data_IF_433882074592
#
_entry.id   IF_433882074592
#
_cell.length_a   1.000
_cell.length_b   1.000
_cell.length_c   1.000
_cell.angle_alpha   90.00
_cell.angle_beta   90.00
_cell.angle_gamma   90.00
#
_symmetry.space_group_name_H-M   'P 1'
#
loop_
_entity.id
_entity.type
_entity.pdbx_description
1 polymer ?
#
# COMPACT_ATOMS: atom_id res chain seq x y z
N UNK A 1 -44.39 1.62 -5.99
CA UNK A 1 -43.45 2.12 -5.45
C UNK A 1 -42.43 2.05 -5.71
N UNK A 2 -41.25 2.18 -6.78
CA UNK A 2 -39.92 1.56 -6.68
C UNK A 2 -39.00 1.99 -5.59
N UNK A 3 -38.45 1.47 -4.59
CA UNK A 3 -37.90 1.95 -3.52
C UNK A 3 -36.77 3.03 -4.38
N UNK A 4 -36.50 3.90 -3.84
CA UNK A 4 -35.32 4.75 -4.26
C UNK A 4 -33.87 4.08 -3.54
N UNK A 5 -33.02 3.36 -4.73
CA UNK A 5 -32.00 2.99 -4.82
C UNK A 5 -31.04 3.61 -4.05
N UNK A 6 -30.13 3.60 -3.39
CA UNK A 6 -28.93 4.42 -2.49
C UNK A 6 -27.76 3.77 -3.03
N UNK A 7 -26.99 5.79 -3.38
CA UNK A 7 -25.62 5.08 -4.01
C UNK A 7 -24.60 5.16 -2.64
N UNK A 8 -23.33 4.14 -3.10
CA UNK A 8 -22.56 3.89 -1.95
C UNK A 8 -21.34 3.59 -2.52
N UNK A 9 -20.82 5.12 -2.76
CA UNK A 9 -19.36 5.04 -3.19
C UNK A 9 -18.20 4.80 -2.03
N UNK A 10 -17.16 3.68 -2.89
CA UNK A 10 -15.71 3.68 -2.32
C UNK A 10 -14.95 4.47 -3.00
N UNK A 11 -14.30 4.85 -2.11
CA UNK A 11 -12.92 5.86 -2.71
C UNK A 11 -11.71 5.28 -2.37
N UNK A 12 -11.10 4.63 -2.83
CA UNK A 12 -9.76 3.54 -3.38
C UNK A 12 -10.25 2.52 -2.63
N UNK A 13 -8.61 1.48 -3.51
CA UNK A 13 -9.18 0.33 -3.00
C UNK A 13 -8.02 -0.75 -2.09
N UNK A 14 -8.18 -0.01 -0.85
CA UNK A 14 -7.26 -0.42 0.30
C UNK A 14 -8.23 -1.51 0.93
N UNK A 15 -7.24 -2.06 1.68
CA UNK A 15 -7.99 -3.76 2.46
C UNK A 15 -9.34 -3.24 2.77
N UNK A 16 -9.72 -2.40 3.30
CA UNK A 16 -11.19 -2.74 4.00
C UNK A 16 -12.11 -2.69 2.78
N UNK A 17 -12.11 -2.03 1.75
CA UNK A 17 -12.77 -1.65 0.53
C UNK A 17 -12.31 -2.73 -0.18
N UNK A 18 -11.56 -3.76 -0.60
CA UNK A 18 -11.64 -5.03 -0.94
C UNK A 18 -12.24 -5.98 0.25
N UNK A 19 -12.64 -6.15 1.12
CA UNK A 19 -13.13 -6.91 1.95
C UNK A 19 -14.72 -6.17 2.08
N UNK A 20 -15.06 -5.22 1.61
CA UNK A 20 -16.60 -4.90 1.34
C UNK A 20 -16.84 -5.40 -0.34
N UNK A 21 -16.15 -5.41 -0.93
CA UNK A 21 -16.70 -5.40 -2.44
C UNK A 21 -16.48 -7.45 -2.31
N UNK A 22 -15.86 -8.45 -1.73
CA UNK A 22 -15.83 -9.06 -1.49
C UNK A 22 -17.18 -9.78 -0.59
N UNK A 23 -17.29 -8.95 -0.07
CA UNK A 23 -18.60 -9.06 0.68
C UNK A 23 -19.80 -9.28 0.06
N UNK A 24 -20.18 -7.97 -0.76
CA UNK A 24 -20.95 -7.33 -1.64
C UNK A 24 -21.14 -8.70 -3.20
N UNK A 25 -19.98 -9.52 -3.25
CA UNK A 25 -19.86 -10.42 -4.24
C UNK A 25 -20.56 -12.08 -3.86
N UNK A 26 -20.46 -11.56 -2.44
CA UNK A 26 -21.15 -13.28 -2.00
C UNK A 26 -22.74 -12.37 -1.42
N UNK A 27 -22.79 -11.62 -0.92
CA UNK A 27 -23.94 -11.21 -0.70
C UNK A 27 -24.21 -9.81 -1.28
N UNK A 28 -25.06 -9.86 -2.10
CA UNK A 28 -25.79 -8.42 -2.70
C UNK A 28 -26.37 -8.16 -2.31
N UNK A 29 -26.61 -6.55 -1.57
CA UNK A 29 -27.53 -6.16 -1.07
C UNK A 29 -28.44 -4.94 -1.87
N UNK A 30 -29.61 -5.58 -2.01
CA UNK A 30 -30.95 -4.98 -2.05
C UNK A 30 -31.04 -3.56 -2.30
N UNK A 31 -31.51 -2.94 -3.17
CA UNK A 31 -31.89 -1.02 -3.36
C UNK A 31 -30.48 -0.53 -3.12
N UNK A 32 -29.14 -1.10 -3.45
CA UNK A 32 -27.50 -0.18 -3.19
C UNK A 32 -27.05 -0.54 -4.76
N UNK A 33 -26.53 0.48 -4.96
CA UNK A 33 -25.68 1.24 -6.12
C UNK A 33 -24.29 1.29 -5.91
N UNK A 34 -23.30 0.50 -6.01
CA UNK A 34 -21.81 0.58 -5.13
C UNK A 34 -21.16 0.96 -6.55
N UNK A 35 -20.26 1.93 -6.31
CA UNK A 35 -19.43 2.65 -6.92
C UNK A 35 -18.06 2.85 -6.70
N UNK A 36 -16.77 1.82 -6.79
CA UNK A 36 -15.84 2.11 -6.81
C UNK A 36 -14.93 3.06 -7.87
N UNK A 37 -14.14 4.11 -6.80
CA UNK A 37 -12.94 5.16 -7.66
C UNK A 37 -11.65 4.84 -7.14
N UNK A 38 -10.86 4.41 -7.96
CA UNK A 38 -9.55 4.27 -7.98
C UNK A 38 -9.10 4.36 -9.07
N UNK A 39 -7.42 5.08 -9.27
CA UNK A 39 -6.70 4.86 -10.24
C UNK A 39 -6.02 3.75 -11.11
N UNK A 40 -5.97 2.56 -10.16
CA UNK A 40 -5.79 1.73 -10.37
C UNK A 40 -6.40 0.05 -10.51
N UNK A 41 -6.10 -0.72 -11.63
CA UNK A 41 -6.83 -2.27 -11.56
C UNK A 41 -6.30 -3.00 -11.03
N UNK A 42 -5.11 -2.56 -10.03
CA UNK A 42 -4.71 -3.67 -9.01
C UNK A 42 -4.06 -2.76 -8.36
N UNK A 43 -4.64 -3.65 -7.02
CA UNK A 43 -3.37 -2.61 -5.53
C UNK A 43 -2.52 -3.96 -4.89
N UNK A 44 -1.38 -3.62 -4.28
CA UNK A 44 -0.30 -4.10 -4.09
C UNK A 44 -0.63 -4.51 -2.05
N UNK A 45 -1.03 -5.80 -2.53
CA UNK A 45 -0.90 -6.45 -0.78
C UNK A 45 -0.15 -5.96 0.10
N UNK A 46 -0.07 -5.32 0.99
CA UNK A 46 1.60 -4.12 1.67
C UNK A 46 1.87 -5.19 2.59
N UNK A 47 1.35 -6.32 2.90
CA UNK A 47 1.48 -7.66 3.92
C UNK A 47 2.61 -8.62 3.50
N UNK A 48 2.48 -8.51 1.68
CA UNK A 48 3.36 -9.66 1.32
C UNK A 48 4.58 -8.90 1.00
N UNK A 49 4.71 -7.91 1.31
CA UNK A 49 6.05 -6.58 0.43
C UNK A 49 7.53 -7.16 1.14
N UNK A 50 6.94 -7.50 2.51
CA UNK A 50 8.64 -8.48 3.17
C UNK A 50 9.21 -9.32 2.63
N UNK A 51 8.34 -10.45 2.21
CA UNK A 51 8.31 -11.73 1.57
C UNK A 51 9.01 -11.59 -0.06
N UNK A 52 8.29 -10.32 -0.79
CA UNK A 52 8.49 -10.20 -1.87
C UNK A 52 10.34 -9.08 -1.80
N UNK A 53 10.47 -8.50 -0.93
CA UNK A 53 11.58 -8.08 -0.72
C UNK A 53 12.68 -9.15 -0.19
N UNK A 54 12.28 -9.85 0.39
CA UNK A 54 13.31 -11.44 0.57
C UNK A 54 13.38 -12.20 -0.14
N UNK A 55 12.36 -12.04 -1.64
CA UNK A 55 12.70 -13.06 -2.52
C UNK A 55 11.64 -14.04 -2.59
N UNK A 56 10.51 -14.45 -1.38
CA UNK A 56 9.86 -15.76 -1.64
C UNK A 56 8.51 -15.16 -2.48
N UNK A 57 7.82 -14.30 -3.07
CA UNK A 57 7.15 -13.98 -3.86
C UNK A 57 7.81 -13.31 -5.45
N UNK A 58 6.99 -13.10 -6.27
CA UNK A 58 7.18 -12.22 -7.31
C UNK A 58 6.31 -10.84 -7.13
N UNK A 59 6.19 -10.09 -7.37
CA UNK A 59 6.03 -8.49 -6.58
C UNK A 59 4.25 -9.03 -7.74
N UNK A 60 3.84 -10.17 -8.81
CA UNK A 60 2.59 -9.66 -9.42
C UNK A 60 2.10 -10.89 -8.55
N UNK A 61 2.42 -11.52 -8.04
CA UNK A 61 1.81 -12.38 -6.66
C UNK A 61 1.34 -11.13 -5.63
N UNK A 62 1.99 -10.27 -5.40
CA UNK A 62 1.65 -9.09 -4.48
C UNK A 62 0.45 -8.17 -4.83
N UNK A 63 0.01 -8.38 -5.86
CA UNK A 63 -0.96 -7.98 -6.16
C UNK A 63 -2.78 -8.43 -6.58
N UNK A 64 -3.32 -7.87 -6.03
CA UNK A 64 -4.79 -7.90 -5.93
C UNK A 64 -5.50 -7.27 -7.30
N UNK A 65 -6.32 -7.85 -7.88
CA UNK A 65 -7.34 -7.85 -9.40
C UNK A 65 -8.23 -6.86 -9.07
N UNK A 66 -8.61 -5.41 -8.89
CA UNK A 66 -9.13 -4.71 -8.06
C UNK A 66 -10.47 -5.32 -9.25
N UNK A 67 -10.57 -4.86 -10.33
CA UNK A 67 -11.35 -5.41 -11.38
C UNK A 67 -12.15 -6.42 -11.66
N UNK A 68 -11.42 -7.12 -11.50
CA UNK A 68 -11.81 -8.62 -11.08
C UNK A 68 -13.33 -8.45 -9.94
N UNK A 69 -12.43 -8.15 -8.47
CA UNK A 69 -13.43 -7.79 -7.69
C UNK A 69 -14.66 -7.23 -7.74
N UNK A 70 -14.28 -5.79 -8.69
CA UNK A 70 -15.22 -4.98 -8.50
C UNK A 70 -16.52 -5.80 -9.74
N UNK A 71 -16.13 -5.92 -10.57
CA UNK A 71 -17.35 -7.32 -11.39
C UNK A 71 -17.80 -7.97 -10.91
N UNK A 72 -16.92 -8.94 -9.78
CA UNK A 72 -17.82 -10.09 -8.83
C UNK A 72 -18.82 -9.24 -8.12
N UNK A 73 -18.34 -8.12 -7.48
CA UNK A 73 -19.46 -7.47 -6.83
C UNK A 73 -20.46 -6.83 -7.08
N UNK A 74 -20.49 -6.75 -8.65
CA UNK A 74 -21.63 -5.58 -9.35
C UNK A 74 -21.20 -4.01 -9.06
N UNK A 75 -19.83 -3.67 -8.79
CA UNK A 75 -19.61 -2.66 -8.55
C UNK A 75 -19.31 -1.75 -9.40
N UNK A 76 -19.73 -0.38 -9.85
CA UNK A 76 -19.37 0.53 -10.91
C UNK A 76 -17.67 0.51 -10.24
N UNK A 77 -16.82 0.22 -11.28
CA UNK A 77 -15.71 0.24 -11.65
C UNK A 77 -15.16 2.16 -12.26
N UNK A 78 -14.72 2.79 -11.73
CA UNK A 78 -14.05 3.85 -12.33
C UNK A 78 -12.62 4.24 -11.96
N UNK A 79 -12.29 3.80 -13.46
CA UNK A 79 -10.51 4.31 -13.21
C UNK A 79 -10.20 5.73 -12.98
N UNK A 80 -10.26 6.69 -12.04
CA UNK A 80 -10.31 7.89 -11.82
C UNK A 80 -9.64 8.34 -10.70
N UNK A 81 -9.21 9.09 -10.22
CA UNK A 81 -9.04 10.04 -8.98
C UNK A 81 -9.54 10.94 -8.20
N UNK A 82 -9.75 11.19 -7.28
CA UNK A 82 -10.89 11.96 -6.83
C UNK A 82 -10.22 13.07 -6.56
N UNK A 83 -10.78 14.57 -7.50
CA UNK A 83 -10.06 15.97 -7.64
C UNK A 83 -10.34 16.74 -6.36
N UNK A 84 -11.72 16.61 -5.99
CA UNK A 84 -12.58 17.11 -4.89
C UNK A 84 -13.81 16.30 -4.21
N UNK A 85 -14.00 17.27 -2.80
CA UNK A 85 -14.82 16.07 -2.84
C UNK A 85 -15.87 17.77 -1.20
N UNK A 86 -16.96 17.36 -1.47
CA UNK A 86 -18.03 18.23 -0.55
C UNK A 86 -18.93 16.94 0.25
N UNK A 87 -18.69 17.46 1.78
CA UNK A 87 -19.22 16.63 2.30
C UNK A 87 -20.87 16.89 2.42
N UNK A 88 -20.98 18.33 2.65
CA UNK A 88 -22.29 19.14 2.66
C UNK A 88 -23.22 18.75 1.76
N UNK A 89 -22.66 19.00 -0.02
CA UNK A 89 -23.30 18.28 -1.17
C UNK A 89 -23.36 17.08 -1.40
N UNK A 90 -22.62 16.60 -0.77
CA UNK A 90 -22.41 15.00 -1.24
C UNK A 90 -22.51 14.57 -2.23
N UNK A 91 -20.92 15.20 -2.86
CA UNK A 91 -20.66 15.12 -4.22
C UNK A 91 -18.71 14.90 -4.32
N UNK A 92 -18.69 14.25 -4.84
CA UNK A 92 -17.22 13.57 -5.50
C UNK A 92 -17.16 14.63 -6.94
N UNK A 93 -15.84 15.42 -7.23
CA UNK A 93 -14.99 15.40 -8.47
C UNK A 93 -14.39 14.47 -8.74
N UNK A 94 -14.36 13.74 -9.56
CA UNK A 94 -13.09 12.52 -10.56
C UNK A 94 -12.69 13.44 -11.31
N UNK A 95 -11.02 13.01 -11.73
CA UNK A 95 -10.67 13.31 -12.47
C UNK A 95 -10.46 13.43 -14.00
N UNK A 96 -11.56 13.02 -14.55
CA UNK A 96 -12.07 13.22 -15.68
C UNK A 96 -13.55 14.52 -15.90
N UNK A 97 -13.58 15.38 -14.33
CA UNK A 97 -14.35 16.19 -14.58
C UNK A 97 -16.12 15.36 -14.50
N UNK A 98 -16.09 14.30 -13.88
CA UNK A 98 -17.25 13.62 -13.83
C UNK A 98 -17.58 14.43 -12.14
N UNK A 99 -19.09 14.37 -11.85
CA UNK A 99 -19.52 14.93 -10.60
C UNK A 99 -20.57 13.95 -10.02
N UNK A 100 -20.17 13.29 -9.11
CA UNK A 100 -20.80 12.22 -8.49
C UNK A 100 -21.57 12.26 -7.25
N UNK A 101 -22.88 12.10 -7.23
CA UNK A 101 -23.52 12.36 -5.55
C UNK A 101 -23.76 11.15 -5.30
N UNK A 102 -23.26 11.03 -4.05
CA UNK A 102 -24.05 9.97 -3.14
C UNK A 102 -24.79 9.87 -2.18
N UNK A 103 -25.36 8.89 -1.78
CA UNK A 103 -26.06 8.84 0.13
C UNK A 103 -24.81 8.46 1.33
N UNK A 104 -23.85 7.31 0.73
CA UNK A 104 -22.96 7.00 1.43
C UNK A 104 -21.41 7.45 0.66
N UNK A 105 -20.51 8.20 1.48
CA UNK A 105 -19.03 8.06 0.50
C UNK A 105 -18.48 6.68 1.99
N UNK A 106 -17.54 5.89 1.61
CA UNK A 106 -16.23 5.10 2.23
C UNK A 106 -14.92 5.64 1.69
N UNK A 107 -13.95 5.75 2.38
CA UNK A 107 -12.47 6.43 2.35
C UNK A 107 -11.57 5.02 2.36
N UNK A 108 -11.04 4.67 1.86
CA UNK A 108 -10.26 3.67 1.65
C UNK A 108 -8.37 4.18 0.83
N UNK A 109 -8.19 5.59 0.97
CA UNK A 109 -7.19 6.07 -0.14
C UNK A 109 -5.48 5.57 0.03
N UNK A 110 -5.25 5.05 1.38
CA UNK A 110 -4.34 4.60 1.63
C UNK A 110 -3.71 5.73 2.25
N UNK A 111 -2.09 5.71 2.23
CA UNK A 111 -1.20 7.18 2.90
C UNK A 111 -0.15 7.21 2.12
N UNK A 112 0.31 9.04 2.46
CA UNK A 112 1.51 9.20 1.84
C UNK A 112 2.71 9.40 2.82
N UNK A 113 3.79 9.26 2.28
CA UNK A 113 5.02 9.49 3.39
C UNK A 113 5.08 11.06 3.44
N UNK A 114 5.27 12.06 4.93
CA UNK A 114 5.09 13.06 4.72
C UNK A 114 6.83 13.63 4.68
N UNK A 115 8.02 12.96 3.86
CA UNK A 115 9.21 12.89 3.76
C UNK A 115 9.64 13.72 2.40
N UNK A 116 8.94 14.13 2.07
CA UNK A 116 8.74 15.16 0.03
C UNK A 116 10.13 16.13 0.29
N UNK A 117 10.67 16.34 1.46
CA UNK A 117 11.62 17.34 2.11
C UNK A 117 12.81 17.10 2.12
N UNK A 118 13.26 15.99 2.16
CA UNK A 118 14.63 15.23 2.19
C UNK A 118 14.99 16.15 0.82
N UNK A 119 16.28 17.00 0.95
CA UNK A 119 16.82 17.70 -0.28
C UNK A 119 17.66 16.72 -1.11
N UNK A 120 17.27 16.72 -2.30
CA UNK A 120 18.05 16.25 -3.57
C UNK A 120 20.03 15.68 -3.32
N UNK A 121 20.10 14.61 -2.92
CA UNK A 121 21.00 13.98 -3.43
C UNK A 121 22.11 12.92 -3.76
N UNK A 122 23.08 12.95 -3.91
CA UNK A 122 23.52 11.43 -4.54
C UNK A 122 22.55 9.90 -3.99
N UNK A 123 21.79 10.25 -3.28
CA UNK A 123 21.38 8.64 -2.87
C UNK A 123 20.10 8.60 -3.58
N UNK A 124 19.29 7.93 -3.55
CA UNK A 124 18.28 7.22 -4.34
C UNK A 124 17.36 7.13 -3.25
N UNK A 125 16.40 7.67 -3.60
CA UNK A 125 15.00 7.72 -2.09
C UNK A 125 13.87 6.78 -2.28
N UNK A 126 13.46 6.36 -1.59
CA UNK A 126 12.04 5.15 -1.59
C UNK A 126 11.18 5.36 -0.97
N UNK A 127 10.58 6.09 -0.37
CA UNK A 127 9.40 6.60 -0.11
C UNK A 127 8.60 4.95 0.29
N UNK A 128 8.31 4.27 1.46
CA UNK A 128 7.84 3.51 1.72
C UNK A 128 6.23 3.19 1.33
N UNK A 129 5.19 4.65 1.44
CA UNK A 129 4.13 5.46 1.28
C UNK A 129 4.20 6.25 -0.27
N UNK A 130 3.66 6.09 -1.62
CA UNK A 130 2.16 4.51 -1.47
C UNK A 130 3.20 3.31 -2.05
N UNK A 131 2.71 2.36 -1.52
CA UNK A 131 3.27 1.19 -1.08
C UNK A 131 3.58 0.22 -2.72
N UNK A 132 2.67 0.57 -3.53
CA UNK A 132 2.46 0.89 -5.21
C UNK A 132 3.99 1.20 -6.00
N UNK A 133 4.02 2.56 -5.41
CA UNK A 133 5.19 3.34 -6.18
C UNK A 133 6.97 3.23 -5.31
N UNK A 134 6.53 2.39 -4.04
CA UNK A 134 7.59 2.00 -3.80
C UNK A 134 7.92 1.21 -4.41
N UNK A 135 7.16 0.24 -4.47
CA UNK A 135 7.31 -1.21 -5.38
C UNK A 135 8.15 -1.80 -6.44
N UNK A 136 7.15 -0.62 -7.44
CA UNK A 136 7.79 0.00 -8.87
C UNK A 136 9.23 0.41 -8.50
N UNK A 137 9.43 1.43 -7.58
CA UNK A 137 10.71 1.65 -7.34
C UNK A 137 11.29 1.00 -7.24
N UNK A 138 12.03 0.25 -6.15
CA UNK A 138 12.69 -1.00 -5.31
C UNK A 138 12.33 -1.87 -6.52
N UNK A 139 11.45 -2.32 -7.22
CA UNK A 139 11.83 -3.44 -8.19
C UNK A 139 12.57 -3.06 -9.83
N UNK A 140 12.95 -1.97 -9.56
CA UNK A 140 13.89 -0.98 -10.68
C UNK A 140 15.15 -0.97 -10.28
N UNK A 141 14.83 -0.65 -9.21
CA UNK A 141 16.55 -0.26 -8.46
C UNK A 141 16.92 -1.72 -8.48
N UNK A 142 16.19 -2.64 -7.45
CA UNK A 142 16.63 -3.80 -7.62
C UNK A 142 17.44 -4.76 -9.11
N UNK A 143 16.45 -4.54 -9.57
CA UNK A 143 17.61 -4.92 -10.77
C UNK A 143 18.72 -3.91 -11.51
N UNK A 144 18.90 -3.07 -11.30
CA UNK A 144 20.50 -2.61 -11.51
C UNK A 144 21.40 -3.45 -10.72
N UNK A 145 22.28 -2.83 -11.65
CA UNK A 145 23.94 -3.71 -11.20
C UNK A 145 24.19 -3.00 -9.74
N UNK A 146 23.71 -1.40 -9.75
CA UNK A 146 24.49 -0.83 -8.77
C UNK A 146 23.83 -1.18 -7.46
N UNK A 147 22.60 -1.84 -7.63
CA UNK A 147 21.84 -2.65 -6.24
C UNK A 147 22.47 -4.04 -5.71
N UNK A 148 23.59 -4.19 -6.08
CA UNK A 148 24.75 -5.35 -5.61
C UNK A 148 25.56 -4.78 -4.57
N UNK A 149 26.17 -3.56 -4.76
CA UNK A 149 26.88 -3.12 -3.92
C UNK A 149 26.90 -1.95 -3.51
N UNK A 150 25.75 -0.92 -3.16
CA UNK A 150 25.40 -0.15 -3.10
C UNK A 150 24.78 -0.45 -1.25
N UNK A 151 25.08 0.09 -0.34
CA UNK A 151 24.65 0.49 0.87
C UNK A 151 23.05 1.01 0.91
N UNK A 152 21.74 0.47 1.65
CA UNK A 152 20.81 0.34 2.07
C UNK A 152 20.55 1.30 3.53
N UNK A 153 19.96 1.90 3.38
CA UNK A 153 19.70 2.67 4.85
C UNK A 153 18.22 2.53 5.17
N UNK A 154 17.34 2.09 5.89
CA UNK A 154 15.95 1.94 6.41
C UNK A 154 15.98 2.67 7.51
N UNK A 155 15.43 3.69 6.72
CA UNK A 155 15.01 5.18 8.46
C UNK A 155 13.40 4.54 8.62
N UNK A 156 13.64 3.88 10.19
CA UNK A 156 12.10 3.80 11.13
C UNK A 156 12.33 2.56 11.82
N UNK A 157 12.34 2.47 13.14
CA UNK A 157 12.12 1.33 14.02
C UNK A 157 11.21 0.60 13.75
N UNK A 158 9.68 1.37 13.26
CA UNK A 158 8.65 0.74 13.54
C UNK A 158 8.57 -1.19 13.23
N UNK A 159 7.63 -1.72 12.80
CA UNK A 159 7.96 -3.11 12.45
C UNK A 159 7.50 -2.86 10.92
N UNK A 160 7.14 -1.90 9.76
CA UNK A 160 7.76 -2.15 8.98
C UNK A 160 8.75 -1.60 8.46
N UNK A 161 9.53 -0.90 9.15
CA UNK A 161 10.77 -0.42 9.14
C UNK A 161 12.04 -2.06 9.00
N UNK A 162 11.54 -2.86 10.51
CA UNK A 162 12.40 -3.72 11.09
C UNK A 162 12.34 -4.89 10.00
N UNK A 163 11.27 -4.95 9.46
CA UNK A 163 10.58 -6.30 8.50
C UNK A 163 11.62 -5.55 6.72
N UNK A 164 11.22 -4.84 6.50
CA UNK A 164 11.74 -4.49 5.44
C UNK A 164 13.83 -4.66 5.46
N UNK A 165 14.34 -3.85 6.44
CA UNK A 165 15.71 -4.10 6.52
C UNK A 165 15.68 -5.59 6.45
N UNK A 166 15.21 -6.18 7.66
CA UNK A 166 15.36 -8.13 7.61
C UNK A 166 15.12 -8.67 6.12
N UNK A 167 14.05 -8.33 5.48
CA UNK A 167 13.98 -9.14 4.08
C UNK A 167 14.87 -8.65 3.01
N UNK A 168 15.52 -7.36 3.20
CA UNK A 168 16.39 -6.90 1.94
C UNK A 168 17.60 -7.78 2.43
N UNK A 169 18.07 -7.76 3.61
CA UNK A 169 19.09 -8.43 3.93
C UNK A 169 19.40 -9.84 3.75
N UNK A 170 18.14 -10.33 3.75
CA UNK A 170 17.90 -12.20 3.41
C UNK A 170 18.23 -11.75 2.25
N UNK A 171 17.29 -11.11 1.10
CA UNK A 171 18.04 -10.93 -0.04
C UNK A 171 19.16 -11.25 -0.73
N UNK A 172 19.84 -10.07 -0.30
CA UNK A 172 21.28 -10.00 -0.51
C UNK A 172 22.21 -10.49 0.10
N UNK A 173 21.87 -11.11 1.48
CA UNK A 173 23.25 -12.32 1.82
C UNK A 173 22.86 -13.80 0.46
N UNK A 174 21.13 -14.00 0.20
CA UNK A 174 20.66 -15.34 -0.47
C UNK A 174 21.83 -14.90 -2.16
N UNK A 175 21.48 -14.15 -2.62
CA UNK A 175 22.39 -13.64 -3.79
C UNK A 175 23.86 -13.07 -3.84
N UNK A 176 24.58 -13.16 -2.28
CA UNK A 176 26.09 -13.06 -2.38
C UNK A 176 26.21 -11.31 -2.34
N UNK A 177 25.04 -10.55 -2.11
CA UNK A 177 25.39 -9.13 -2.97
C UNK A 177 26.46 -8.79 -1.70
N UNK A 178 26.83 -8.03 -2.38
CA UNK A 178 28.26 -6.90 -0.65
C UNK A 178 27.87 -5.95 -0.52
N UNK A 179 26.64 -4.84 -0.45
CA UNK A 179 26.38 -3.87 -0.03
C UNK A 179 25.63 -3.81 1.11
N UNK A 180 25.84 -3.32 2.13
CA UNK A 180 25.38 -3.59 3.62
C UNK A 180 23.61 -2.82 3.76
N UNK A 181 23.33 -3.18 4.59
CA UNK A 181 21.57 -2.40 4.79
C UNK A 181 21.72 -1.92 6.39
N UNK A 182 21.83 -0.92 6.96
CA UNK A 182 21.57 -0.40 7.96
C UNK A 182 20.25 0.24 8.40
N UNK A 183 19.95 -0.59 9.26
CA UNK A 183 18.62 0.50 10.44
C UNK A 183 18.80 1.55 10.88
N UNK A 184 18.53 3.05 10.92
CA UNK A 184 18.43 4.23 11.75
C UNK A 184 17.24 4.17 12.05
N UNK A 185 17.24 4.53 13.74
CA UNK A 185 16.08 4.64 15.09
C UNK A 185 16.18 5.24 15.41
N UNK A 186 15.72 5.91 16.70
CA UNK A 186 15.57 6.64 17.50
C UNK A 186 16.21 5.49 18.38
N UNK A 187 17.07 5.70 19.51
CA UNK A 187 17.70 5.15 20.62
C UNK A 187 16.55 4.05 21.31
N UNK A 188 14.84 4.34 21.67
CA UNK A 188 14.09 3.92 22.21
C UNK A 188 13.29 3.57 21.46
N UNK A 189 13.60 3.36 20.37
CA UNK A 189 12.07 3.24 19.06
C UNK A 189 12.25 1.99 18.08
N UNK A 190 12.91 0.79 18.47
CA UNK A 190 13.08 -0.40 18.15
C UNK A 190 11.18 -1.21 18.30
N UNK A 191 10.43 -0.68 17.68
CA UNK A 191 8.78 -1.30 18.18
C UNK A 191 8.34 -1.11 18.98
N UNK A 192 8.84 0.19 19.52
CA UNK A 192 8.26 1.38 20.43
C UNK A 192 6.01 0.84 20.26
N UNK A 193 5.83 0.69 21.53
CA UNK A 193 4.40 0.36 21.29
C UNK A 193 3.71 -1.02 21.02
N UNK A 194 5.07 -2.20 20.87
CA UNK A 194 4.86 -3.23 20.59
C UNK A 194 5.55 -4.03 22.32
N UNK A 195 5.03 -5.53 22.45
CA UNK A 195 5.41 -6.29 23.91
C UNK A 195 6.96 -6.10 23.48
N UNK A 196 7.63 -6.22 24.70
CA UNK A 196 9.27 -6.53 25.13
C UNK A 196 9.39 -7.58 24.81
N UNK A 197 9.12 -8.46 24.31
CA UNK A 197 9.24 -9.91 23.84
C UNK A 197 9.60 -9.55 22.63
N UNK A 198 8.56 -8.87 21.81
CA UNK A 198 8.99 -8.72 20.34
C UNK A 198 10.09 -8.16 19.59
N UNK A 199 9.98 -6.82 20.85
CA UNK A 199 11.35 -6.02 20.86
C UNK A 199 12.75 -6.65 21.42
N UNK A 200 12.59 -7.43 22.05
CA UNK A 200 13.92 -8.40 22.13
C UNK A 200 14.07 -9.11 20.77
N UNK A 201 13.09 -10.04 20.22
CA UNK A 201 13.28 -11.08 19.27
C UNK A 201 13.84 -9.81 17.94
N UNK A 202 13.45 -8.82 18.03
CA UNK A 202 13.70 -7.59 17.09
C UNK A 202 14.95 -7.53 17.04
N UNK A 203 15.02 -6.88 17.81
CA UNK A 203 16.69 -6.60 18.45
C UNK A 203 17.52 -7.46 18.23
N UNK A 204 17.65 -8.78 18.56
CA UNK A 204 18.38 -9.57 18.35
C UNK A 204 18.70 -10.19 16.61
N UNK A 205 17.33 -10.24 16.33
CA UNK A 205 17.97 -10.51 14.63
C UNK A 205 17.98 -9.45 13.81
N UNK A 206 18.25 -8.12 14.25
CA UNK A 206 19.20 -6.99 14.33
C UNK A 206 20.51 -7.46 13.87
N UNK A 207 21.14 -7.40 15.13
CA UNK A 207 22.38 -8.08 14.87
C UNK A 207 23.00 -8.85 14.35
N UNK A 208 22.68 -10.23 14.46
CA UNK A 208 22.92 -11.31 13.28
C UNK A 208 22.75 -10.92 12.14
#
# INVERSE_FOLDING_TARGET
>A
MSAQRRHLVLLGAGHAHLAVLQAFARHPVAGVDLTLVTPDRSTVYSGMIPGWLAGDYSLDQCRIPVDTLAAKSGARLLLQRAVSWDANERSLVISDGTLLTYDMISLDIGSESTWAALPAGPCAWFPVRPIARFAEQWAAYDASPAARSAAVVVVGGGAAGIELALSIRARRQLRGDSGGVTLVTRPTSVLQGHGRDAAGVARRALRE
#
